data_IF_135756999093
#
_entry.id   IF_135756999093
#
_cell.length_a   1.000
_cell.length_b   1.000
_cell.length_c   1.000
_cell.angle_alpha   90.00
_cell.angle_beta   90.00
_cell.angle_gamma   90.00
#
_symmetry.space_group_name_H-M   'P 1'
#
loop_
_entity.id
_entity.type
_entity.pdbx_description
1 polymer ?
#
# COMPACT_ATOMS: atom_id res chain seq x y z
N UNK A 1 -15.63 -14.54 -17.71
CA UNK A 1 -15.95 -14.15 -16.54
C UNK A 1 -14.77 -13.10 -16.16
N UNK A 2 -15.03 -12.01 -16.42
CA UNK A 2 -13.60 -10.69 -16.04
C UNK A 2 -13.53 -10.99 -14.66
N UNK A 3 -12.10 -11.47 -13.95
CA UNK A 3 -12.09 -11.14 -12.68
C UNK A 3 -11.11 -9.59 -12.64
N UNK A 4 -11.72 -8.95 -11.87
CA UNK A 4 -11.29 -7.65 -11.69
C UNK A 4 -9.80 -7.84 -10.40
N UNK A 5 -8.70 -7.94 -11.17
CA UNK A 5 -7.19 -8.06 -9.74
C UNK A 5 -7.35 -7.31 -9.17
N UNK A 6 -7.67 -6.68 -8.36
CA UNK A 6 -7.22 -5.27 -7.41
C UNK A 6 -5.84 -5.77 -6.82
N UNK A 7 -5.29 -4.76 -7.15
CA UNK A 7 -3.77 -4.90 -6.86
C UNK A 7 -3.77 -3.85 -5.55
N UNK A 8 -2.98 -3.35 -4.37
CA UNK A 8 -2.58 -2.80 -3.18
C UNK A 8 -1.53 -2.27 -3.06
N UNK A 9 -1.73 -1.10 -3.21
CA UNK A 9 -0.23 0.06 -3.18
C UNK A 9 -0.58 0.49 -1.54
N UNK A 10 0.84 0.46 -1.24
CA UNK A 10 1.26 1.16 0.39
C UNK A 10 2.27 2.11 0.36
N UNK A 11 1.76 3.31 0.37
CA UNK A 11 2.83 4.32 0.61
C UNK A 11 3.53 4.58 1.83
N UNK A 12 4.52 5.23 1.99
CA UNK A 12 4.97 5.71 3.41
C UNK A 12 5.47 6.86 3.38
N UNK A 13 5.01 7.60 3.95
CA UNK A 13 5.43 9.29 3.98
C UNK A 13 6.48 9.06 4.98
N UNK A 14 7.29 10.64 4.93
CA UNK A 14 7.89 10.87 6.61
C UNK A 14 6.83 12.02 6.58
N UNK A 15 7.22 12.94 7.94
CA UNK A 15 6.98 14.03 8.12
C UNK A 15 6.68 14.90 7.21
N UNK A 16 7.91 15.05 6.35
CA UNK A 16 7.62 16.15 5.30
C UNK A 16 6.93 16.07 4.32
N UNK A 17 6.29 14.45 4.02
CA UNK A 17 5.46 14.44 3.13
C UNK A 17 6.17 13.23 1.72
N UNK A 18 7.31 12.93 2.26
CA UNK A 18 8.33 12.64 1.56
C UNK A 18 8.10 11.34 1.29
N UNK A 19 7.86 10.73 0.02
CA UNK A 19 7.74 9.00 -0.19
C UNK A 19 9.14 8.23 0.68
N UNK A 20 8.96 7.80 1.34
CA UNK A 20 10.49 7.00 1.24
C UNK A 20 10.25 5.60 1.42
N UNK A 21 8.65 4.87 1.29
CA UNK A 21 8.76 3.56 0.90
C UNK A 21 7.61 3.38 -0.14
N UNK A 22 7.53 2.80 -1.08
CA UNK A 22 5.90 2.54 -1.55
C UNK A 22 6.32 1.11 -1.71
N UNK A 23 5.07 0.20 -2.09
CA UNK A 23 4.94 -1.58 -2.58
C UNK A 23 3.49 -1.57 -3.20
N UNK A 24 3.49 -2.72 -3.95
CA UNK A 24 2.46 -2.91 -4.38
C UNK A 24 2.22 -4.59 -4.33
N UNK A 25 1.20 -5.12 -3.35
CA UNK A 25 0.74 -6.19 -3.25
C UNK A 25 -0.66 -6.61 -4.06
N UNK A 26 -0.93 -8.29 -4.11
CA UNK A 26 -1.64 -8.91 -4.64
C UNK A 26 -3.13 -9.02 -3.64
N UNK A 27 -2.68 -9.09 -2.13
CA UNK A 27 -3.16 -9.74 -0.90
C UNK A 27 -3.17 -8.40 -0.16
N UNK A 28 -4.43 -8.34 0.10
CA UNK A 28 -4.83 -7.34 1.28
C UNK A 28 -4.09 -8.00 2.81
N UNK A 29 -4.10 -8.66 2.60
CA UNK A 29 -3.05 -9.26 4.12
C UNK A 29 -1.60 -8.84 4.43
N UNK A 30 -1.31 -8.85 2.98
CA UNK A 30 0.15 -8.54 2.71
C UNK A 30 0.29 -7.21 3.25
N UNK A 31 -0.99 -6.37 2.45
CA UNK A 31 -0.68 -4.76 2.43
C UNK A 31 -1.25 -4.51 4.00
N UNK A 32 -2.13 -4.91 4.62
CA UNK A 32 -1.96 -4.77 5.88
C UNK A 32 -0.70 -5.23 6.85
N UNK A 33 -0.39 -5.68 6.57
CA UNK A 33 1.02 -6.70 7.50
C UNK A 33 2.37 -5.19 7.33
N UNK A 34 2.33 -4.97 5.92
CA UNK A 34 3.32 -3.91 5.92
C UNK A 34 3.20 -2.76 6.47
N UNK A 35 1.94 -2.20 6.16
CA UNK A 35 1.04 -1.14 6.43
C UNK A 35 1.60 -1.08 8.40
N UNK A 36 1.36 -2.15 8.86
CA UNK A 36 1.82 -1.83 10.37
C UNK A 36 3.16 -1.72 10.40
N UNK A 37 3.86 -2.93 10.04
CA UNK A 37 5.49 -2.67 9.97
C UNK A 37 5.98 -1.21 9.93
N UNK A 38 5.37 -0.42 8.87
CA UNK A 38 5.55 0.88 8.21
C UNK A 38 5.60 1.71 9.63
N UNK A 39 4.47 2.10 10.08
CA UNK A 39 3.45 2.64 11.18
C UNK A 39 4.15 2.12 12.06
N UNK A 40 4.92 1.44 12.51
CA UNK A 40 5.95 1.12 13.89
C UNK A 40 7.01 1.80 13.72
N UNK A 41 7.48 2.42 12.32
CA UNK A 41 9.08 2.86 12.21
C UNK A 41 8.16 4.49 12.38
N UNK A 42 7.05 4.80 12.74
CA UNK A 42 6.36 6.71 12.65
C UNK A 42 6.20 7.03 11.19
N UNK A 43 5.82 6.34 10.23
CA UNK A 43 5.66 6.73 8.93
C UNK A 43 4.15 7.10 8.78
N UNK A 44 3.81 8.02 7.99
CA UNK A 44 2.69 8.02 7.58
C UNK A 44 2.66 6.85 6.47
N UNK A 45 1.58 6.34 6.88
CA UNK A 45 0.93 5.09 6.11
C UNK A 45 0.00 5.56 4.94
N UNK A 46 -0.08 5.17 3.35
CA UNK A 46 -1.63 5.38 3.25
C UNK A 46 -1.95 4.08 2.30
N UNK A 47 -3.04 3.73 2.34
CA UNK A 47 -3.28 2.22 1.48
C UNK A 47 -4.51 2.42 -0.09
N UNK A 48 -3.73 2.36 -0.87
CA UNK A 48 -4.66 2.74 -2.27
C UNK A 48 -5.24 1.26 -2.86
N UNK A 49 -6.01 1.41 -2.75
CA UNK A 49 -7.08 -0.07 -4.21
C UNK A 49 -6.66 0.35 -5.52
N UNK A 50 -5.81 -0.56 -6.05
CA UNK A 50 -5.49 -0.38 -7.46
C UNK A 50 -6.59 -0.86 -8.58
N UNK A 51 -7.61 -0.65 -8.88
CA UNK A 51 -8.21 -1.07 -10.11
C UNK A 51 -7.55 -1.25 -11.31
N UNK A 52 -7.24 -2.37 -12.27
CA UNK A 52 -6.51 -2.57 -13.05
C UNK A 52 -7.88 -2.27 -14.32
N UNK A 53 -7.19 -1.38 -15.28
CA UNK A 53 -8.15 -0.63 -16.49
C UNK A 53 -7.87 -1.84 -17.40
N UNK A 54 -9.09 -2.53 -17.91
CA UNK A 54 -9.15 -3.10 -18.86
C UNK A 54 -8.92 -2.53 -20.14
#
# INVERSE_FOLDING_TARGET
>A
MSIAITKYRVVARDKDGNIVCQGITKNEDAMIAVAAELRKNCYNVSCYDIIPTV
#
